data_IF_533932697505
#
_entry.id   IF_533932697505
#
_cell.length_a   1.000
_cell.length_b   1.000
_cell.length_c   1.000
_cell.angle_alpha   90.00
_cell.angle_beta   90.00
_cell.angle_gamma   90.00
#
_symmetry.space_group_name_H-M   'P 1'
#
loop_
_entity.id
_entity.type
_entity.pdbx_description
1 polymer ?
#
# COMPACT_ATOMS: atom_id res chain seq x y z
N UNK A 1 18.50 18.58 -10.46
CA UNK A 1 18.26 17.31 -9.34
C UNK A 1 16.84 17.09 -10.38
N UNK A 2 16.37 15.73 -10.46
CA UNK A 2 14.98 15.48 -11.25
C UNK A 2 14.73 14.08 -10.49
N UNK A 3 13.54 14.51 -10.10
CA UNK A 3 12.47 13.82 -9.49
C UNK A 3 11.37 13.21 -10.51
N UNK A 4 11.09 12.22 -11.30
CA UNK A 4 10.11 11.97 -12.19
C UNK A 4 9.46 10.59 -11.91
N UNK A 5 8.16 10.97 -12.45
CA UNK A 5 7.57 9.37 -12.75
C UNK A 5 6.84 9.76 -14.00
N UNK A 6 6.70 8.82 -14.52
CA UNK A 6 6.36 8.05 -15.88
C UNK A 6 5.37 7.40 -15.26
N UNK A 7 3.68 8.19 -15.46
CA UNK A 7 2.72 6.97 -15.61
C UNK A 7 1.69 6.93 -16.85
N UNK A 8 0.82 5.81 -16.77
CA UNK A 8 0.17 5.02 -18.18
C UNK A 8 -1.13 5.21 -17.92
N UNK A 9 -1.55 6.27 -18.19
CA UNK A 9 -3.23 6.79 -18.38
C UNK A 9 -4.08 5.96 -19.11
N UNK A 10 -3.55 4.73 -19.48
CA UNK A 10 -4.74 3.52 -19.99
C UNK A 10 -5.73 3.35 -19.13
N UNK A 11 -5.28 3.17 -17.82
CA UNK A 11 -6.05 2.73 -16.54
C UNK A 11 -7.29 3.89 -16.05
N UNK A 12 -6.64 4.99 -15.81
CA UNK A 12 -7.56 6.07 -15.53
C UNK A 12 -7.96 6.96 -16.68
N UNK A 13 -7.86 6.38 -18.09
CA UNK A 13 -9.34 7.39 -18.91
C UNK A 13 -10.02 6.14 -19.56
N UNK A 14 -9.71 4.77 -19.37
CA UNK A 14 -10.61 3.79 -20.03
C UNK A 14 -11.55 3.50 -18.68
N UNK A 15 -13.02 3.18 -18.81
CA UNK A 15 -13.25 3.14 -19.72
C UNK A 15 -14.07 4.43 -21.05
N UNK A 16 -14.23 5.40 -20.30
CA UNK A 16 -14.49 6.67 -20.44
C UNK A 16 -13.47 7.59 -19.65
N UNK A 17 -13.00 8.97 -20.04
CA UNK A 17 -13.21 9.84 -19.07
C UNK A 17 -13.28 10.80 -20.19
N UNK A 18 -14.09 12.36 -19.20
CA UNK A 18 -14.83 13.27 -19.69
C UNK A 18 -13.99 13.82 -20.14
N UNK A 19 -13.70 14.84 -21.18
CA UNK A 19 -12.32 15.62 -22.46
C UNK A 19 -12.14 17.00 -21.23
N UNK A 20 -13.18 17.43 -20.34
CA UNK A 20 -13.41 18.49 -19.56
C UNK A 20 -12.36 18.40 -18.28
N UNK A 21 -12.50 16.80 -17.98
CA UNK A 21 -11.26 16.64 -17.09
C UNK A 21 -10.24 17.17 -17.03
N UNK A 22 -9.23 17.57 -15.85
CA UNK A 22 -7.54 17.62 -16.12
C UNK A 22 -7.34 16.72 -16.20
N UNK A 23 -5.86 16.54 -16.43
CA UNK A 23 -5.00 15.30 -15.93
C UNK A 23 -4.81 15.30 -14.58
N UNK A 24 -4.47 16.21 -14.17
CA UNK A 24 -4.46 16.32 -12.64
C UNK A 24 -5.38 15.37 -11.89
N UNK A 25 -6.71 15.81 -12.37
CA UNK A 25 -7.70 15.85 -11.40
C UNK A 25 -8.05 14.04 -11.52
N UNK A 26 -7.67 13.69 -13.01
CA UNK A 26 -7.79 12.75 -13.28
C UNK A 26 -6.68 11.34 -12.57
N UNK A 27 -5.50 11.71 -12.46
CA UNK A 27 -3.96 11.02 -11.54
C UNK A 27 -4.85 11.67 -10.43
N UNK A 28 -5.57 12.06 -9.73
CA UNK A 28 -5.50 12.24 -8.05
C UNK A 28 -7.08 11.33 -7.48
N UNK A 29 -7.87 11.47 -8.45
CA UNK A 29 -9.00 10.50 -8.32
C UNK A 29 -9.10 9.29 -8.49
N UNK A 30 -7.92 8.73 -9.71
CA UNK A 30 -8.45 7.16 -10.33
C UNK A 30 -6.66 6.69 -10.29
N UNK A 31 -5.89 7.28 -10.45
CA UNK A 31 -4.66 6.95 -10.48
C UNK A 31 -3.90 6.39 -9.56
N UNK A 32 -3.44 4.95 -9.74
CA UNK A 32 -2.61 3.68 -8.46
C UNK A 32 -1.35 3.77 -8.71
N UNK A 33 -0.68 2.85 -7.95
CA UNK A 33 0.69 3.11 -8.15
C UNK A 33 0.83 1.85 -9.35
N UNK A 34 0.35 0.75 -9.46
CA UNK A 34 0.23 -0.06 -10.90
C UNK A 34 0.20 0.56 -12.27
N UNK A 35 -0.61 1.98 -12.14
CA UNK A 35 -0.32 3.38 -13.51
C UNK A 35 1.33 3.47 -13.91
N UNK A 36 2.30 3.50 -12.65
CA UNK A 36 3.14 4.29 -12.65
C UNK A 36 4.31 3.22 -13.49
N UNK A 37 4.86 3.51 -14.67
CA UNK A 37 5.77 2.88 -15.19
C UNK A 37 7.42 2.75 -15.39
N UNK A 38 7.63 4.24 -14.85
CA UNK A 38 9.16 4.28 -14.68
C UNK A 38 9.28 5.41 -13.74
N UNK A 39 10.49 5.55 -12.71
CA UNK A 39 10.86 6.42 -12.07
C UNK A 39 11.82 6.68 -11.83
N UNK A 40 12.47 8.03 -11.89
CA UNK A 40 14.00 8.56 -11.62
C UNK A 40 13.99 9.73 -10.42
N UNK A 41 14.99 8.96 -9.35
CA UNK A 41 15.24 10.03 -8.21
C UNK A 41 16.41 10.42 -8.79
N UNK A 42 17.34 11.68 -8.72
CA UNK A 42 18.18 12.55 -8.67
C UNK A 42 18.58 11.92 -9.86
N UNK A 43 18.01 12.14 -11.15
CA UNK A 43 18.20 11.96 -12.72
C UNK A 43 18.54 10.03 -12.56
N UNK A 44 18.70 9.28 -11.91
CA UNK A 44 18.52 7.55 -11.94
C UNK A 44 17.45 7.33 -12.05
N UNK A 45 17.01 6.10 -12.89
CA UNK A 45 16.29 5.56 -12.94
C UNK A 45 16.34 4.45 -12.16
N UNK A 46 15.29 4.05 -11.04
CA UNK A 46 14.93 3.33 -10.28
C UNK A 46 13.87 2.26 -10.38
N UNK A 47 12.79 2.62 -11.26
CA UNK A 47 11.79 1.44 -11.80
C UNK A 47 12.06 2.14 -13.44
N UNK A 48 12.11 0.95 -14.21
CA UNK A 48 11.73 0.82 -15.47
C UNK A 48 10.56 -0.16 -15.93
N UNK A 49 9.67 0.51 -16.92
CA UNK A 49 8.91 -1.06 -17.54
C UNK A 49 8.10 -1.65 -16.56
N UNK A 50 7.95 -1.00 -15.29
CA UNK A 50 7.23 -1.29 -13.73
C UNK A 50 8.23 -2.55 -13.00
N UNK A 51 9.49 -2.92 -14.06
CA UNK A 51 10.62 -3.05 -12.94
C UNK A 51 11.52 -2.48 -11.95
N UNK A 52 11.25 -3.25 -10.86
CA UNK A 52 12.89 -2.30 -9.86
C UNK A 52 14.41 -2.45 -11.00
N UNK A 53 14.62 -1.41 -10.77
CA UNK A 53 16.06 -2.03 -11.38
C UNK A 53 17.41 -1.56 -10.38
N UNK A 54 16.43 -1.43 -9.13
CA UNK A 54 17.82 -1.37 -7.73
C UNK A 54 17.51 -3.07 -6.38
N UNK A 55 16.63 -3.40 -6.92
CA UNK A 55 16.23 -4.13 -6.11
C UNK A 55 16.12 -5.97 -6.47
N UNK A 56 16.54 -6.88 -6.20
CA UNK A 56 16.25 -8.49 -6.56
C UNK A 56 15.39 -8.78 -5.51
N UNK A 57 14.44 -8.81 -6.04
CA UNK A 57 12.88 -9.44 -5.52
C UNK A 57 13.21 -10.68 -5.03
N UNK A 58 13.80 -11.63 -6.01
CA UNK A 58 13.77 -12.84 -5.41
C UNK A 58 15.07 -12.93 -3.91
N UNK A 59 15.51 -12.35 -3.88
CA UNK A 59 16.57 -12.15 -2.86
C UNK A 59 16.19 -11.56 -2.11
N UNK A 60 15.25 -10.43 -1.79
CA UNK A 60 14.30 -9.82 -0.76
C UNK A 60 13.71 -10.18 -0.09
N UNK A 61 12.18 -11.32 -1.14
CA UNK A 61 11.65 -12.41 -0.71
C UNK A 61 12.28 -13.53 0.06
N UNK A 62 13.59 -13.88 -0.24
CA UNK A 62 14.40 -14.97 1.02
C UNK A 62 14.34 -14.32 2.11
N UNK A 63 15.65 -13.01 2.17
CA UNK A 63 15.74 -12.36 3.33
C UNK A 63 14.35 -12.32 4.28
N UNK A 64 13.26 -12.16 3.66
CA UNK A 64 12.20 -11.86 4.65
C UNK A 64 11.70 -13.11 4.69
N UNK A 65 11.63 -14.22 4.50
CA UNK A 65 11.12 -15.31 4.47
C UNK A 65 12.43 -15.95 5.75
N UNK A 66 13.49 -15.76 5.83
CA UNK A 66 14.47 -16.45 6.89
C UNK A 66 14.54 -15.21 8.31
N UNK A 67 14.00 -13.84 8.13
CA UNK A 67 13.79 -13.37 8.98
C UNK A 67 12.34 -13.46 9.85
N UNK A 68 11.47 -14.12 8.79
CA UNK A 68 10.16 -14.72 9.47
C UNK A 68 9.95 -15.85 10.06
N UNK A 69 10.63 -16.75 9.42
CA UNK A 69 10.31 -18.57 9.91
C UNK A 69 12.07 -18.78 10.72
N UNK A 70 12.83 -17.34 11.48
CA UNK A 70 13.21 -18.01 12.91
C UNK A 70 12.31 -18.07 13.93
N UNK A 71 12.57 -18.57 14.90
CA UNK A 71 12.13 -18.49 16.57
C UNK A 71 11.80 -17.32 16.85
N UNK A 72 10.39 -17.24 17.55
CA UNK A 72 10.43 -15.66 18.21
C UNK A 72 11.46 -15.60 19.24
N UNK A 73 11.81 -14.33 19.18
CA UNK A 73 12.38 -13.94 20.58
C UNK A 73 12.03 -13.85 21.66
N UNK A 74 12.22 -13.96 23.20
CA UNK A 74 11.87 -13.86 24.48
C UNK A 74 10.66 -12.53 24.21
N UNK A 75 10.87 -11.78 24.15
CA UNK A 75 9.89 -10.25 23.93
C UNK A 75 8.85 -10.79 23.02
N UNK A 76 9.37 -11.17 21.60
CA UNK A 76 8.49 -11.46 20.66
C UNK A 76 7.24 -12.53 21.60
N UNK A 77 7.67 -13.36 22.11
CA UNK A 77 6.58 -14.64 22.94
C UNK A 77 5.94 -13.78 23.97
N UNK A 78 6.82 -12.69 24.68
CA UNK A 78 6.00 -12.22 26.05
C UNK A 78 5.12 -11.23 25.12
N UNK A 79 5.36 -10.38 24.20
CA UNK A 79 4.17 -9.69 23.24
C UNK A 79 2.93 -10.66 22.94
N UNK A 80 3.73 -11.57 22.25
CA UNK A 80 2.35 -12.55 21.86
C UNK A 80 1.25 -12.94 22.53
N UNK A 81 1.82 -12.98 23.49
CA UNK A 81 0.83 -13.92 24.89
C UNK A 81 0.11 -13.03 25.04
N UNK A 82 0.79 -11.71 25.66
CA UNK A 82 0.20 -10.47 26.17
C UNK A 82 -0.98 -10.07 24.80
N UNK A 83 -1.00 -10.10 23.98
CA UNK A 83 -1.78 -9.54 22.45
C UNK A 83 -3.01 -10.36 22.26
N UNK A 84 -2.34 -11.76 22.89
CA UNK A 84 -3.72 -13.23 22.91
C UNK A 84 -4.69 -12.62 24.22
N UNK A 85 -3.98 -12.33 25.49
CA UNK A 85 -4.93 -12.32 26.63
C UNK A 85 -5.79 -10.22 26.48
N UNK A 86 -5.34 -9.76 25.87
CA UNK A 86 -5.83 -8.38 25.86
C UNK A 86 -6.66 -8.72 24.40
N UNK A 87 -6.61 -9.16 23.04
CA UNK A 87 -7.86 -9.44 22.26
C UNK A 87 -9.25 -9.62 22.28
N UNK A 88 -9.51 -10.28 23.40
CA UNK A 88 -10.91 -10.33 24.02
C UNK A 88 -11.80 -8.82 24.38
N UNK A 89 -10.94 -8.23 25.07
CA UNK A 89 -10.71 -7.08 25.89
C UNK A 89 -10.99 -5.80 24.70
N UNK A 90 -9.99 -5.88 24.12
CA UNK A 90 -10.25 -4.75 22.80
C UNK A 90 -11.52 -5.25 21.80
N UNK A 91 -11.61 -6.12 21.19
CA UNK A 91 -13.04 -6.45 20.53
C UNK A 91 -14.59 -6.28 21.35
N UNK A 92 -14.32 -6.45 22.42
CA UNK A 92 -15.82 -6.05 23.64
C UNK A 92 -15.25 -4.52 23.60
N UNK A 93 -13.96 -3.98 23.91
CA UNK A 93 -14.10 -2.46 23.88
C UNK A 93 -14.46 -2.04 22.51
N UNK A 94 -14.15 -2.08 21.70
CA UNK A 94 -14.69 -1.47 20.36
C UNK A 94 -15.81 -1.85 19.94
N UNK A 95 -16.40 -3.00 19.89
CA UNK A 95 -17.80 -3.77 20.07
C UNK A 95 -19.61 -2.64 20.62
N UNK A 96 -18.86 -2.06 21.92
CA UNK A 96 -19.48 -1.12 22.49
C UNK A 96 -19.40 0.12 21.83
N UNK A 97 -18.78 0.68 21.48
CA UNK A 97 -17.74 1.53 20.98
C UNK A 97 -17.72 2.54 19.83
N UNK A 98 -18.18 1.56 18.60
CA UNK A 98 -18.72 1.97 17.55
C UNK A 98 -20.06 2.26 17.28
N UNK A 99 -20.85 3.01 16.87
CA UNK A 99 -22.34 3.41 16.76
C UNK A 99 -22.27 1.90 15.49
N UNK A 100 -23.54 1.69 15.14
CA UNK A 100 -24.01 0.78 13.96
C UNK A 100 -24.04 1.69 12.93
N UNK A 101 -23.86 2.64 12.61
CA UNK A 101 -23.90 3.75 11.92
C UNK A 101 -23.15 4.82 11.45
N UNK A 102 -21.50 4.26 11.83
CA UNK A 102 -20.31 5.12 12.08
C UNK A 102 -19.67 4.57 10.12
N UNK A 103 -20.24 5.54 9.58
CA UNK A 103 -19.70 5.97 8.18
C UNK A 103 -18.62 5.87 8.40
N UNK A 104 -17.52 4.86 7.73
CA UNK A 104 -16.26 5.55 7.31
C UNK A 104 -15.91 6.77 7.12
N UNK A 105 -15.07 8.16 7.57
CA UNK A 105 -15.34 8.79 7.25
C UNK A 105 -14.10 8.91 6.00
N UNK A 106 -13.91 8.11 5.36
CA UNK A 106 -13.12 7.73 3.88
C UNK A 106 -13.94 6.89 3.00
N UNK A 107 -14.46 6.48 2.45
CA UNK A 107 -15.27 5.53 1.73
C UNK A 107 -14.00 5.25 0.29
N UNK A 108 -12.71 5.49 0.22
CA UNK A 108 -12.36 5.91 -0.81
C UNK A 108 -11.55 4.57 -1.02
N UNK A 109 -10.99 3.53 0.35
CA UNK A 109 -10.49 1.86 -0.46
C UNK A 109 -10.90 0.98 0.88
N UNK A 110 -12.59 1.38 0.94
CA UNK A 110 -12.83 0.04 2.31
C UNK A 110 -13.57 -0.99 0.86
N UNK A 111 -13.50 -1.16 -0.47
CA UNK A 111 -13.97 -2.40 -1.48
C UNK A 111 -12.74 -2.57 -2.16
N UNK A 112 -12.22 -3.32 -1.65
CA UNK A 112 -11.20 -4.69 -2.75
C UNK A 112 -11.28 -5.62 -2.43
#
# INVERSE_FOLDING_TARGET
>A
RADLALVDMRNIEEPYLDPRVSVVDALVHRGRGIDVDTVLVDGEVVLRDRQLTRVDKQALFGEIRDALDRPLSPQEEERRELARLVEPHLRQFYSATMPPDAAAFTAYNARS
#
